data_IF_788395449953
#
_entry.id   IF_788395449953
#
_cell.length_a   1.000
_cell.length_b   1.000
_cell.length_c   1.000
_cell.angle_alpha   90.00
_cell.angle_beta   90.00
_cell.angle_gamma   90.00
#
_symmetry.space_group_name_H-M   'P 1'
#
loop_
_entity.id
_entity.type
_entity.pdbx_description
1 polymer ?
#
# COMPACT_ATOMS: atom_id res chain seq x y z
N UNK A 1 7.90 24.79 12.14
CA UNK A 1 9.39 24.41 12.03
C UNK A 1 9.02 22.96 12.36
N UNK A 2 8.70 22.55 13.35
CA UNK A 2 8.61 21.17 14.02
C UNK A 2 7.15 20.51 13.54
N UNK A 3 6.43 21.45 12.52
CA UNK A 3 5.05 20.80 12.17
C UNK A 3 5.49 19.47 11.44
N UNK A 4 6.49 19.72 10.58
CA UNK A 4 6.64 18.94 9.42
C UNK A 4 7.60 17.28 10.26
N UNK A 5 7.89 17.69 11.17
CA UNK A 5 9.11 16.80 11.89
C UNK A 5 7.94 15.95 12.98
N UNK A 6 6.45 16.37 13.49
CA UNK A 6 5.75 15.89 14.15
C UNK A 6 5.01 14.76 13.43
N UNK A 7 4.45 15.45 11.93
CA UNK A 7 3.29 14.82 10.91
C UNK A 7 4.55 13.44 10.74
N UNK A 8 5.87 13.43 10.26
CA UNK A 8 6.51 11.75 9.37
C UNK A 8 6.93 11.31 10.41
N UNK A 9 6.93 11.76 12.31
CA UNK A 9 7.14 10.91 13.65
C UNK A 9 5.33 10.09 13.54
N UNK A 10 4.19 10.62 13.58
CA UNK A 10 3.03 9.85 13.23
C UNK A 10 3.04 8.98 12.06
N UNK A 11 3.09 9.35 10.72
CA UNK A 11 3.37 8.29 9.61
C UNK A 11 4.21 7.39 9.91
N UNK A 12 5.25 7.73 10.75
CA UNK A 12 6.10 6.19 10.67
C UNK A 12 5.81 5.62 12.04
N UNK A 13 5.01 6.20 13.46
CA UNK A 13 4.52 4.92 14.07
C UNK A 13 2.89 4.32 13.20
N UNK A 14 2.04 5.19 12.57
CA UNK A 14 1.34 4.82 11.69
C UNK A 14 2.14 3.47 10.78
N UNK A 15 3.02 3.41 9.78
CA UNK A 15 3.51 2.71 8.90
C UNK A 15 3.94 1.27 10.09
N UNK A 16 4.59 1.16 11.19
CA UNK A 16 5.36 0.07 12.19
C UNK A 16 4.30 -0.71 12.35
N UNK A 17 2.70 0.00 12.87
CA UNK A 17 1.41 -0.31 13.44
C UNK A 17 0.97 -1.12 12.43
N UNK A 18 0.34 -0.48 11.22
CA UNK A 18 0.56 -1.16 9.61
C UNK A 18 0.93 -2.57 9.47
N UNK A 19 2.16 -2.56 9.50
CA UNK A 19 3.49 -3.05 9.41
C UNK A 19 3.24 -4.59 10.40
N UNK A 20 2.72 -4.09 11.46
CA UNK A 20 2.67 -5.36 12.57
C UNK A 20 1.01 -6.15 12.51
N UNK A 21 0.13 -5.10 11.84
CA UNK A 21 -0.65 -5.71 11.69
C UNK A 21 -0.81 -6.33 10.25
N UNK A 22 -0.33 -5.82 9.37
CA UNK A 22 0.10 -6.74 7.92
C UNK A 22 0.98 -8.34 8.17
N UNK A 23 1.18 -8.34 9.00
CA UNK A 23 2.34 -9.46 9.10
C UNK A 23 1.08 -10.74 10.13
N UNK A 24 0.01 -10.29 10.85
CA UNK A 24 -0.53 -11.07 10.91
C UNK A 24 -1.34 -11.93 9.99
N UNK A 25 -0.61 -13.08 9.89
CA UNK A 25 -1.01 -14.43 9.46
C UNK A 25 -2.73 -14.80 9.67
N UNK A 26 -4.03 -14.76 9.51
CA UNK A 26 -5.39 -15.40 9.42
C UNK A 26 -5.58 -15.66 8.54
N UNK A 27 -5.66 -17.30 8.58
CA UNK A 27 -6.22 -18.81 7.83
C UNK A 27 -5.06 -18.98 6.60
N UNK A 28 -3.90 -18.15 6.87
CA UNK A 28 -3.39 -18.71 5.29
C UNK A 28 -3.18 -17.85 4.07
N UNK A 29 -3.98 -16.59 4.05
CA UNK A 29 -4.07 -15.64 3.01
C UNK A 29 -3.15 -14.34 4.09
N UNK A 30 -2.00 -14.27 3.71
CA UNK A 30 -1.13 -13.40 3.80
C UNK A 30 -1.43 -12.15 3.46
N UNK A 31 -2.54 -10.78 3.87
CA UNK A 31 -2.47 -9.79 3.77
C UNK A 31 -1.47 -8.37 2.46
N UNK A 32 -0.17 -9.27 3.00
CA UNK A 32 1.08 -8.77 1.89
C UNK A 32 1.02 -7.36 2.65
N UNK A 33 1.16 -6.64 1.25
CA UNK A 33 1.51 -5.09 1.37
C UNK A 33 0.40 -4.39 1.64
N UNK A 34 -0.56 -5.13 0.84
CA UNK A 34 -2.03 -4.85 1.63
C UNK A 34 -2.98 -4.09 2.94
N UNK A 35 -2.21 -5.38 3.74
CA UNK A 35 -2.34 -4.78 5.14
C UNK A 35 -1.89 -3.69 5.47
N UNK A 36 -0.57 -3.21 5.03
CA UNK A 36 -0.35 -1.84 5.18
C UNK A 36 -1.05 -0.76 4.67
N UNK A 37 -1.61 -0.99 3.44
CA UNK A 37 -2.73 -0.15 3.19
C UNK A 37 -3.72 -0.13 3.62
N UNK A 38 -4.34 -1.08 4.15
CA UNK A 38 -5.98 -1.11 4.83
C UNK A 38 -5.27 -1.05 6.41
N UNK A 39 -4.11 -1.03 6.84
CA UNK A 39 -4.04 -0.25 8.46
C UNK A 39 -3.68 0.79 8.49
N UNK A 40 -3.02 1.95 7.23
CA UNK A 40 -3.09 2.93 7.11
C UNK A 40 -4.49 3.64 6.60
N UNK A 41 -5.33 3.35 6.16
CA UNK A 41 -6.88 3.87 5.74
C UNK A 41 -7.25 4.17 7.04
N UNK A 42 -7.63 2.89 8.03
CA UNK A 42 -7.93 2.59 9.34
C UNK A 42 -7.75 3.75 10.29
N UNK A 43 -6.33 3.56 10.14
CA UNK A 43 -5.31 4.45 11.33
C UNK A 43 -6.14 5.97 11.12
N UNK A 44 -5.69 6.56 9.63
CA UNK A 44 -5.61 7.74 9.22
C UNK A 44 -7.14 8.02 9.53
N UNK A 45 -7.74 7.35 9.54
CA UNK A 45 -9.55 7.92 9.70
C UNK A 45 -9.58 8.24 11.18
N UNK A 46 -8.74 7.52 12.29
CA UNK A 46 -9.20 7.49 13.28
C UNK A 46 -8.02 8.83 14.08
N UNK A 47 -7.11 9.19 13.10
CA UNK A 47 -6.31 10.00 13.72
C UNK A 47 -6.76 11.80 13.26
N UNK A 48 -7.47 11.24 11.91
CA UNK A 48 -8.27 12.60 11.61
C UNK A 48 -9.43 13.31 12.47
N UNK A 49 -10.32 12.12 12.83
CA UNK A 49 -11.26 11.88 14.00
C UNK A 49 -10.67 12.25 15.32
N UNK A 50 -9.32 12.24 15.85
CA UNK A 50 -8.60 12.70 16.94
C UNK A 50 -8.39 14.26 16.80
N UNK A 51 -8.14 14.35 15.52
CA UNK A 51 -7.65 16.47 15.21
C UNK A 51 -6.81 16.54 15.63
N UNK A 52 -5.64 15.35 14.71
CA UNK A 52 -4.26 15.47 14.51
C UNK A 52 -4.24 15.86 13.04
N UNK A 53 -3.54 17.78 13.01
CA UNK A 53 -3.14 18.10 12.12
C UNK A 53 -2.47 17.17 10.89
N UNK A 54 -2.48 16.17 10.06
CA UNK A 54 -2.03 15.69 8.75
C UNK A 54 -2.12 16.59 8.13
N UNK A 55 -1.65 17.08 7.16
CA UNK A 55 -1.82 17.78 5.98
C UNK A 55 -2.51 16.79 4.80
N UNK A 56 -3.48 17.08 4.58
CA UNK A 56 -4.72 16.17 4.02
C UNK A 56 -3.87 15.74 2.48
N UNK A 57 -3.59 16.79 1.62
CA UNK A 57 -2.62 16.18 0.81
C UNK A 57 -1.87 15.15 0.71
N UNK A 58 -1.23 15.47 1.53
CA UNK A 58 0.02 14.57 2.25
C UNK A 58 -0.52 13.22 1.97
N UNK A 59 -1.54 12.82 2.46
CA UNK A 59 -2.60 11.60 3.34
C UNK A 59 -2.42 10.91 2.09
N UNK A 60 -3.46 12.19 0.67
CA UNK A 60 -4.19 11.64 -0.19
C UNK A 60 -2.64 11.11 -1.69
N UNK A 61 -2.10 11.92 -1.44
CA UNK A 61 -0.70 11.27 -1.82
C UNK A 61 -0.15 9.99 -1.79
N UNK A 62 -0.36 9.80 0.13
CA UNK A 62 0.13 7.98 0.21
C UNK A 62 -0.58 6.82 -0.18
N UNK A 63 -1.65 7.74 -0.37
CA UNK A 63 -3.13 6.33 -0.08
C UNK A 63 -2.88 6.15 -1.87
N UNK A 64 -2.73 7.04 -2.87
CA UNK A 64 -2.78 7.08 -4.61
C UNK A 64 -1.72 6.46 -4.61
N UNK A 65 -0.35 6.48 -4.14
CA UNK A 65 0.78 6.21 -4.44
C UNK A 65 0.90 4.72 -3.83
N UNK A 66 0.47 4.35 -2.71
CA UNK A 66 0.20 3.59 -2.28
C UNK A 66 -0.67 2.05 -3.14
N UNK A 67 -1.97 2.34 -3.28
CA UNK A 67 -2.76 1.69 -4.43
C UNK A 67 -2.48 1.78 -5.70
N UNK A 68 -1.63 2.58 -6.71
CA UNK A 68 -1.16 2.33 -7.20
C UNK A 68 -0.16 0.99 -7.41
N UNK A 69 1.14 1.05 -6.41
CA UNK A 69 2.09 0.31 -6.04
C UNK A 69 1.21 -1.11 -5.39
N UNK A 70 0.01 -1.59 -4.89
CA UNK A 70 -0.29 -2.44 -4.82
C UNK A 70 -1.32 -2.52 -5.83
N UNK A 71 -1.85 -2.48 -7.00
CA UNK A 71 -1.88 -2.63 -8.59
C UNK A 71 -1.34 -3.14 -9.35
N UNK A 72 -0.26 -2.29 -9.00
CA UNK A 72 1.29 -3.05 -9.68
C UNK A 72 1.84 -4.14 -9.65
N UNK A 73 2.05 -4.71 -8.26
CA UNK A 73 2.17 -6.01 -7.66
C UNK A 73 1.21 -7.04 -8.07
N UNK A 74 -0.11 -6.80 -8.20
CA UNK A 74 -0.96 -7.26 -8.20
C UNK A 74 -1.12 -8.06 -9.91
N UNK A 75 -0.67 -6.83 -10.27
CA UNK A 75 -0.64 -6.65 -12.11
C UNK A 75 0.69 -7.57 -12.21
N UNK A 76 1.95 -8.33 -11.71
CA UNK A 76 3.06 -8.64 -12.07
C UNK A 76 2.99 -10.12 -11.44
N UNK A 77 2.15 -10.60 -10.00
CA UNK A 77 1.74 -11.74 -9.68
C UNK A 77 1.10 -12.38 -10.67
N UNK A 78 -0.58 -11.91 -11.29
CA UNK A 78 -1.16 -12.66 -11.87
C UNK A 78 -0.27 -12.51 -13.65
N UNK A 79 0.39 -11.53 -13.81
CA UNK A 79 0.81 -11.97 -15.33
C UNK A 79 1.99 -12.89 -15.25
N UNK A 80 2.66 -13.72 -13.91
CA UNK A 80 3.26 -14.31 -14.30
C UNK A 80 2.83 -15.86 -13.39
N UNK A 81 1.28 -15.49 -13.45
CA UNK A 81 0.66 -17.17 -13.17
C UNK A 81 0.01 -17.72 -14.07
N UNK A 82 0.28 -17.29 -15.70
CA UNK A 82 -0.27 -18.01 -16.81
C UNK A 82 0.77 -19.49 -17.38
N UNK A 83 0.31 -20.69 -16.93
CA UNK A 83 1.27 -21.29 -17.63
C UNK A 83 1.75 -20.87 -19.02
N UNK A 84 3.22 -21.83 -19.08
CA UNK A 84 3.59 -21.66 -20.55
C UNK A 84 3.34 -21.94 -21.81
N UNK A 85 1.92 -22.86 -21.81
CA UNK A 85 1.38 -23.10 -22.93
C UNK A 85 0.44 -22.25 -23.63
N UNK A 86 0.68 -20.82 -23.25
CA UNK A 86 -0.18 -20.02 -24.43
C UNK A 86 1.05 -18.93 -24.02
N UNK A 87 2.00 -19.01 -24.36
CA UNK A 87 2.96 -17.60 -23.87
C UNK A 87 3.59 -17.61 -25.74
N UNK A 88 2.83 -16.01 -26.12
CA UNK A 88 3.16 -15.12 -27.05
C UNK A 88 3.64 -14.21 -26.53
N UNK A 89 4.97 -13.98 -27.14
CA UNK A 89 6.37 -13.64 -27.21
C UNK A 89 6.29 -11.93 -26.83
N UNK A 90 4.82 -11.56 -27.18
CA UNK A 90 4.59 -9.75 -27.15
C UNK A 90 4.03 -9.22 -25.66
N UNK A 91 3.56 -10.46 -24.87
CA UNK A 91 2.65 -9.56 -23.79
C UNK A 91 3.60 -9.33 -22.47
N UNK A 92 4.46 -9.64 -22.70
CA UNK A 92 5.96 -9.10 -21.45
C UNK A 92 5.96 -7.49 -21.80
N UNK A 93 5.76 -7.43 -23.20
CA UNK A 93 6.24 -6.21 -23.30
C UNK A 93 4.83 -5.13 -23.27
N UNK A 94 3.83 -5.41 -23.47
CA UNK A 94 2.89 -4.73 -23.48
C UNK A 94 1.92 -4.30 -21.79
N UNK A 95 2.64 -5.29 -21.09
CA UNK A 95 2.62 -5.55 -18.97
C UNK A 95 3.83 -4.08 -18.89
N UNK A 96 5.24 -4.30 -19.59
CA UNK A 96 5.94 -3.35 -18.88
C UNK A 96 5.59 -1.84 -20.05
N UNK A 97 4.66 -1.71 -20.78
CA UNK A 97 4.40 -0.47 -21.34
C UNK A 97 3.51 0.59 -20.77
N UNK A 98 2.95 0.03 -19.32
CA UNK A 98 1.99 0.86 -18.72
C UNK A 98 2.84 1.20 -17.17
#
# INVERSE_FOLDING_TARGET
MSDIALTVSVLALVAVVGLWIGNIKVRGVGFGIGGVLFGGIIVGHFVDQAGVTLSGDMLHFIQEFGLILFVYTIGIQVGRGFSPRYAFPGCVSICLLF
#
